data_IF_133311432732
#
_entry.id   IF_133311432732
#
_cell.length_a   1.000
_cell.length_b   1.000
_cell.length_c   1.000
_cell.angle_alpha   90.00
_cell.angle_beta   90.00
_cell.angle_gamma   90.00
#
_symmetry.space_group_name_H-M   'P 1'
#
loop_
_entity.id
_entity.type
_entity.pdbx_description
1 polymer ?
#
# COMPACT_ATOMS: atom_id res chain seq x y z
N UNK A 1 8.69 2.67 -20.01
CA UNK A 1 8.22 1.14 -18.99
C UNK A 1 6.92 0.95 -18.21
N UNK A 2 6.41 0.09 -18.11
CA UNK A 2 4.91 -0.16 -17.41
C UNK A 2 4.85 0.07 -16.43
N UNK A 3 4.34 0.96 -15.80
CA UNK A 3 4.28 0.87 -13.92
C UNK A 3 3.29 0.52 -13.33
N UNK A 4 2.98 -1.00 -13.70
CA UNK A 4 1.68 -1.22 -13.35
C UNK A 4 1.63 -2.45 -12.09
N UNK A 5 2.85 -2.49 -11.78
CA UNK A 5 3.54 -3.85 -10.55
C UNK A 5 3.18 -3.41 -9.15
N UNK A 6 2.63 -1.97 -9.01
CA UNK A 6 2.70 -2.05 -7.87
C UNK A 6 1.30 -1.45 -7.22
N UNK A 7 0.11 -2.13 -7.11
CA UNK A 7 -1.35 -1.32 -6.96
C UNK A 7 -1.45 -0.48 -5.71
N UNK A 8 -2.71 0.60 -5.71
CA UNK A 8 -3.06 1.72 -5.26
C UNK A 8 -1.99 1.71 -3.65
N UNK A 9 -1.55 0.87 -3.04
CA UNK A 9 -0.69 0.98 -2.07
C UNK A 9 0.30 0.00 -2.36
N UNK A 10 1.73 0.57 -2.17
CA UNK A 10 3.08 -0.27 -2.10
C UNK A 10 3.18 -0.73 -0.96
N UNK A 11 3.96 -1.82 -0.36
CA UNK A 11 4.40 -2.02 0.92
C UNK A 11 6.25 -2.00 0.87
N UNK A 12 7.07 -1.64 1.86
CA UNK A 12 8.57 -1.80 2.21
C UNK A 12 9.04 -2.19 3.14
N UNK A 13 9.39 -3.19 3.98
CA UNK A 13 9.86 -3.43 5.23
C UNK A 13 11.25 -2.48 5.62
N UNK A 14 11.29 -2.04 6.32
CA UNK A 14 12.55 -1.49 6.92
C UNK A 14 12.85 -1.38 8.20
N UNK A 15 13.30 -2.76 8.69
CA UNK A 15 13.79 -3.52 9.72
C UNK A 15 12.93 -4.22 10.23
N UNK A 16 12.04 -3.44 11.63
CA UNK A 16 11.16 -3.90 12.54
C UNK A 16 9.59 -3.28 12.06
N UNK A 17 10.02 -1.92 10.65
CA UNK A 17 8.93 -0.80 10.53
C UNK A 17 8.18 -1.37 8.84
N UNK A 18 7.18 -1.93 9.09
CA UNK A 18 6.13 -1.98 7.67
C UNK A 18 5.89 -0.57 7.21
N UNK A 19 6.58 0.18 5.92
CA UNK A 19 5.96 1.45 4.99
C UNK A 19 5.16 0.97 4.61
N UNK A 20 4.24 1.04 4.14
CA UNK A 20 3.10 1.61 3.39
C UNK A 20 2.83 2.96 2.68
N UNK A 21 3.04 2.69 1.35
CA UNK A 21 3.37 4.20 0.05
C UNK A 21 1.86 3.71 -0.40
N UNK A 22 0.80 4.84 0.05
CA UNK A 22 -0.28 5.47 -1.05
C UNK A 22 0.37 5.78 -2.12
N UNK A 23 0.22 5.42 -3.48
CA UNK A 23 0.13 5.58 -4.83
C UNK A 23 -0.58 5.13 -5.72
N UNK A 24 -2.20 6.44 -5.64
CA UNK A 24 -3.52 6.66 -6.11
C UNK A 24 -3.44 7.56 -6.54
N UNK A 25 -3.32 8.24 -7.78
CA UNK A 25 -3.11 9.51 -8.24
C UNK A 25 -5.09 9.60 -8.94
N UNK A 26 -5.24 10.90 -8.32
CA UNK A 26 -4.87 12.06 -7.89
C UNK A 26 -4.33 13.00 -6.41
N UNK A 27 -5.04 12.07 -5.66
CA UNK A 27 -4.91 12.91 -4.23
C UNK A 27 -4.78 11.54 -3.30
N UNK A 28 -4.79 10.31 -3.84
CA UNK A 28 -4.64 9.00 -2.80
C UNK A 28 -5.70 9.16 -2.15
N UNK A 29 -7.43 9.02 -2.54
CA UNK A 29 -7.85 9.01 -2.43
C UNK A 29 -8.47 7.52 -1.60
N UNK A 30 -9.69 7.30 -0.48
CA UNK A 30 -9.30 6.15 0.03
C UNK A 30 -10.66 5.23 -0.44
N UNK A 31 -10.32 4.78 -1.47
CA UNK A 31 -11.62 4.34 -2.27
C UNK A 31 -11.24 2.95 -1.80
N UNK A 32 -12.03 1.58 -2.90
CA UNK A 32 -12.56 0.52 -2.71
C UNK A 32 -10.64 -0.03 -2.34
N UNK A 33 -9.60 0.20 -3.51
CA UNK A 33 -8.93 -0.32 -3.58
C UNK A 33 -7.55 -0.35 -2.64
N UNK A 34 -7.60 0.93 -2.60
CA UNK A 34 -6.64 1.60 -1.05
C UNK A 34 -6.80 1.24 -0.08
N UNK A 35 -7.81 0.94 0.32
CA UNK A 35 -8.80 0.49 1.54
C UNK A 35 -8.19 -1.27 1.84
N UNK A 36 -8.55 -1.68 0.42
CA UNK A 36 -7.71 -3.22 0.45
C UNK A 36 -6.46 -3.08 0.95
N UNK A 37 -6.07 -2.44 0.19
CA UNK A 37 -4.60 -2.62 0.46
C UNK A 37 -3.78 -1.80 1.56
N UNK A 38 -4.00 -1.07 2.10
CA UNK A 38 -3.91 -0.75 3.73
C UNK A 38 -4.47 -2.30 4.57
N UNK A 39 -5.56 -2.45 4.40
CA UNK A 39 -6.04 -3.59 5.20
C UNK A 39 -4.97 -4.88 5.41
N UNK A 40 -4.64 -5.10 4.20
CA UNK A 40 -3.96 -6.52 4.10
C UNK A 40 -1.97 -6.11 4.51
N UNK A 41 -1.79 -4.81 4.71
CA UNK A 41 -0.55 -4.23 5.35
C UNK A 41 -0.76 -3.86 6.64
N UNK A 42 -1.65 -3.82 7.39
CA UNK A 42 -1.93 -3.93 8.99
C UNK A 42 -2.33 -5.65 8.81
N UNK A 43 -2.80 -6.22 8.21
CA UNK A 43 -2.60 -7.35 7.99
C UNK A 43 -1.30 -7.96 8.58
N UNK A 44 -0.33 -7.65 7.63
CA UNK A 44 1.17 -7.99 7.56
C UNK A 44 1.59 -7.84 8.82
N UNK A 45 1.59 -6.43 9.20
CA UNK A 45 2.27 -5.98 10.60
C UNK A 45 2.15 -6.67 11.54
N UNK A 46 0.99 -6.94 12.02
CA UNK A 46 0.57 -7.34 13.43
C UNK A 46 0.87 -8.98 13.06
N UNK A 47 1.49 -9.85 12.11
CA UNK A 47 2.52 -11.05 12.18
C UNK A 47 3.66 -10.68 12.57
#
# INVERSE_FOLDING_TARGET
MNNTDQGPVRQHKAGTVLVLTLCNPPVNALGFAVRAGLVAGLDRAAR
#
